data_IF_423914480130
#
_entry.id   IF_423914480130
#
_cell.length_a   1.000
_cell.length_b   1.000
_cell.length_c   1.000
_cell.angle_alpha   90.00
_cell.angle_beta   90.00
_cell.angle_gamma   90.00
#
_symmetry.space_group_name_H-M   'P 1'
#
loop_
_entity.id
_entity.type
_entity.pdbx_description
1 polymer ?
#
# COMPACT_ATOMS: atom_id res chain seq x y z
N UNK A 1 -28.27 36.20 -47.65
CA UNK A 1 -29.48 35.78 -48.46
C UNK A 1 -29.76 34.44 -48.70
N UNK A 2 -30.83 34.43 -47.50
CA UNK A 2 -32.39 33.68 -47.12
C UNK A 2 -32.39 32.55 -48.71
N UNK A 3 -32.78 31.40 -47.87
CA UNK A 3 -33.17 30.34 -48.37
C UNK A 3 -33.74 29.57 -46.86
N UNK A 4 -34.47 29.65 -46.27
CA UNK A 4 -35.52 29.32 -45.78
C UNK A 4 -36.16 27.84 -46.03
N UNK A 5 -36.72 27.73 -44.62
CA UNK A 5 -38.10 26.54 -45.24
C UNK A 5 -37.94 24.98 -45.70
N UNK A 6 -37.36 24.48 -45.15
CA UNK A 6 -38.33 23.29 -45.49
C UNK A 6 -37.79 22.14 -44.45
N UNK A 7 -38.55 21.85 -43.37
CA UNK A 7 -38.60 20.26 -42.39
C UNK A 7 -39.21 20.34 -41.23
N UNK A 8 -40.44 20.75 -41.49
CA UNK A 8 -41.25 20.19 -40.32
C UNK A 8 -42.74 20.53 -40.84
N UNK A 9 -42.77 19.64 -42.41
CA UNK A 9 -44.16 19.78 -42.37
C UNK A 9 -44.55 17.89 -42.63
N UNK A 10 -45.23 17.22 -41.71
CA UNK A 10 -45.91 15.68 -41.26
C UNK A 10 -46.92 15.97 -41.38
N UNK A 11 -47.45 15.80 -42.78
CA UNK A 11 -49.28 15.91 -41.91
C UNK A 11 -49.32 14.28 -42.12
N UNK A 12 -50.46 13.60 -41.26
CA UNK A 12 -51.06 12.81 -41.33
C UNK A 12 -52.40 12.49 -40.99
N UNK A 13 -53.23 12.82 -42.14
CA UNK A 13 -54.33 12.33 -42.07
C UNK A 13 -55.54 12.11 -40.81
N UNK A 14 -56.24 12.77 -41.43
CA UNK A 14 -58.14 12.61 -40.36
C UNK A 14 -58.56 11.48 -40.27
N UNK A 15 -59.13 11.03 -39.35
CA UNK A 15 -60.77 10.30 -39.27
C UNK A 15 -61.47 10.90 -38.12
N UNK A 16 -62.50 11.61 -38.27
CA UNK A 16 -63.14 11.83 -37.20
C UNK A 16 -64.70 10.66 -36.72
N UNK A 17 -64.44 9.99 -35.65
CA UNK A 17 -65.46 9.61 -35.14
C UNK A 17 -65.86 9.68 -33.91
N UNK A 18 -67.31 10.39 -33.58
CA UNK A 18 -67.58 10.48 -32.09
C UNK A 18 -67.74 9.78 -31.33
N UNK A 19 -67.78 10.45 -29.89
CA UNK A 19 -68.39 10.06 -28.46
C UNK A 19 -67.91 8.77 -27.49
N UNK A 20 -67.74 8.84 -26.25
CA UNK A 20 -66.56 9.80 -25.04
C UNK A 20 -66.22 8.98 -24.30
N UNK A 21 -65.37 9.01 -23.60
CA UNK A 21 -64.97 8.91 -22.05
C UNK A 21 -62.68 9.08 -22.41
N UNK A 22 -63.02 9.53 -20.94
CA UNK A 22 -61.84 9.59 -20.22
C UNK A 22 -60.52 9.48 -20.28
N UNK A 23 -59.46 10.59 -19.79
CA UNK A 23 -57.88 10.21 -19.56
C UNK A 23 -57.14 10.36 -20.75
N UNK A 24 -56.96 11.15 -21.44
CA UNK A 24 -55.82 11.36 -21.82
C UNK A 24 -54.95 12.75 -22.45
N UNK A 25 -55.68 13.73 -21.61
CA UNK A 25 -55.62 15.08 -21.73
C UNK A 25 -54.72 15.98 -20.18
N UNK A 26 -53.31 15.46 -19.89
CA UNK A 26 -53.08 16.06 -18.73
C UNK A 26 -51.21 16.19 -18.89
N UNK A 27 -50.32 15.24 -19.96
CA UNK A 27 -49.23 15.56 -19.66
C UNK A 27 -48.47 16.28 -20.57
N UNK A 28 -48.92 16.58 -21.65
CA UNK A 28 -48.61 18.04 -22.82
C UNK A 28 -47.96 19.59 -22.29
N UNK A 29 -49.36 19.79 -21.26
CA UNK A 29 -49.38 21.38 -20.62
C UNK A 29 -48.37 21.48 -19.46
N UNK A 30 -47.54 20.26 -19.00
CA UNK A 30 -47.03 20.13 -17.37
C UNK A 30 -46.22 21.03 -17.39
N UNK A 31 -45.26 22.01 -18.55
CA UNK A 31 -44.65 23.22 -18.47
C UNK A 31 -44.82 24.22 -19.45
N UNK A 32 -46.00 24.39 -20.24
CA UNK A 32 -46.37 25.36 -21.05
C UNK A 32 -46.18 26.83 -20.23
N UNK A 33 -44.48 27.42 -20.20
CA UNK A 33 -44.72 28.59 -19.35
C UNK A 33 -45.35 29.94 -20.11
N UNK A 34 -46.26 29.90 -20.10
CA UNK A 34 -47.52 30.93 -20.19
C UNK A 34 -46.37 32.41 -20.38
N UNK A 35 -45.54 32.94 -19.77
CA UNK A 35 -44.78 33.73 -19.78
C UNK A 35 -43.58 33.63 -19.70
N UNK A 36 -43.01 33.50 -20.93
CA UNK A 36 -41.16 33.58 -21.20
C UNK A 36 -40.65 34.57 -20.66
N UNK A 37 -40.89 35.64 -20.14
CA UNK A 37 -40.44 36.90 -19.97
C UNK A 37 -40.46 36.46 -18.53
N UNK A 38 -40.97 36.36 -17.78
CA UNK A 38 -41.06 36.02 -16.06
C UNK A 38 -40.22 34.55 -16.02
N UNK A 39 -40.43 33.94 -16.91
CA UNK A 39 -39.32 32.62 -16.84
C UNK A 39 -37.95 33.21 -16.70
N UNK A 40 -37.25 33.88 -17.80
CA UNK A 40 -36.05 34.55 -17.93
C UNK A 40 -36.25 35.42 -16.52
N UNK A 41 -37.16 36.04 -15.94
CA UNK A 41 -36.83 36.74 -14.78
C UNK A 41 -36.21 36.33 -13.52
N UNK A 42 -37.02 34.97 -13.46
CA UNK A 42 -36.97 33.72 -12.58
C UNK A 42 -35.44 33.45 -12.39
N UNK A 43 -35.58 32.81 -13.93
CA UNK A 43 -33.91 32.42 -14.14
C UNK A 43 -32.71 33.23 -13.99
N UNK A 44 -32.75 34.39 -13.84
CA UNK A 44 -31.57 35.67 -13.99
C UNK A 44 -31.57 35.90 -12.11
N UNK A 45 -32.86 35.77 -11.54
CA UNK A 45 -32.52 35.85 -9.99
C UNK A 45 -32.13 34.84 -9.38
N UNK A 46 -32.75 33.67 -9.44
CA UNK A 46 -32.42 32.20 -9.47
C UNK A 46 -30.61 31.97 -9.29
N UNK A 47 -29.87 32.43 -10.44
CA UNK A 47 -28.33 32.85 -10.78
C UNK A 47 -27.86 33.94 -9.54
N UNK A 48 -27.93 34.34 -9.32
CA UNK A 48 -28.16 35.42 -8.33
C UNK A 48 -27.81 34.66 -6.78
N UNK A 49 -28.75 34.06 -6.50
CA UNK A 49 -28.74 33.24 -5.24
C UNK A 49 -27.94 32.07 -5.67
N UNK A 50 -27.44 31.47 -6.78
CA UNK A 50 -26.74 30.42 -6.68
C UNK A 50 -25.49 30.77 -6.47
N UNK A 51 -24.93 31.94 -7.58
CA UNK A 51 -24.14 32.80 -6.81
C UNK A 51 -23.71 32.71 -5.24
N UNK A 52 -24.44 33.60 -4.60
CA UNK A 52 -24.69 33.46 -2.86
C UNK A 52 -24.72 32.39 -2.29
N UNK A 53 -25.12 31.46 -2.88
CA UNK A 53 -25.22 30.17 -2.05
C UNK A 53 -24.08 29.36 -2.74
N UNK A 54 -23.36 29.59 -3.86
CA UNK A 54 -21.84 28.90 -3.30
C UNK A 54 -20.36 29.80 -2.75
N UNK A 55 -21.07 31.39 -3.00
CA UNK A 55 -20.08 31.56 -2.22
C UNK A 55 -19.94 31.24 -0.61
N UNK A 56 -21.08 31.22 0.00
CA UNK A 56 -21.77 30.76 1.40
C UNK A 56 -20.80 29.03 1.76
N UNK A 57 -21.34 28.25 0.38
CA UNK A 57 -20.81 26.89 0.14
C UNK A 57 -19.23 26.92 0.28
N UNK A 58 -18.53 27.88 0.20
CA UNK A 58 -17.28 28.09 0.02
C UNK A 58 -16.93 27.90 1.15
N UNK A 59 -17.44 28.89 1.60
CA UNK A 59 -16.77 29.72 3.34
C UNK A 59 -17.03 28.55 4.50
N UNK A 60 -18.11 27.64 4.04
CA UNK A 60 -18.82 27.06 5.07
C UNK A 60 -17.31 25.64 4.96
N UNK A 61 -17.27 25.44 3.54
CA UNK A 61 -16.35 23.87 3.12
C UNK A 61 -14.85 24.38 3.87
N UNK A 62 -14.36 26.11 3.92
CA UNK A 62 -13.11 26.65 4.69
C UNK A 62 -13.26 26.50 5.86
N UNK A 63 -14.10 26.55 7.15
CA UNK A 63 -14.67 26.65 8.14
C UNK A 63 -14.55 25.28 8.47
N UNK A 64 -15.19 24.22 7.95
CA UNK A 64 -15.11 22.77 8.05
C UNK A 64 -13.79 22.43 8.13
N UNK A 65 -13.27 22.36 7.13
CA UNK A 65 -11.59 21.93 6.77
C UNK A 65 -10.72 23.01 7.83
N UNK A 66 -11.08 23.69 8.04
CA UNK A 66 -9.97 24.22 9.74
C UNK A 66 -10.26 23.77 10.93
N UNK A 67 -11.40 23.48 10.99
CA UNK A 67 -11.84 22.82 12.29
C UNK A 67 -11.41 21.15 12.14
N UNK A 68 -11.73 20.52 10.77
CA UNK A 68 -11.08 19.47 11.23
C UNK A 68 -9.25 19.34 10.76
N UNK A 69 -8.58 20.25 10.31
CA UNK A 69 -7.17 20.69 10.17
C UNK A 69 -7.02 21.06 12.03
N UNK A 70 -7.34 21.58 12.73
CA UNK A 70 -7.00 21.58 13.95
C UNK A 70 -7.27 20.67 14.67
N UNK A 71 -8.39 19.92 14.59
CA UNK A 71 -8.19 18.61 15.33
C UNK A 71 -7.61 17.24 14.87
N UNK A 72 -7.09 17.60 13.95
CA UNK A 72 -6.10 16.41 13.35
C UNK A 72 -4.92 16.76 13.29
N UNK A 73 -4.38 17.82 13.56
CA UNK A 73 -2.69 18.39 13.31
C UNK A 73 -1.98 17.91 14.58
N UNK A 74 -2.81 17.55 15.49
CA UNK A 74 -1.75 16.75 16.65
C UNK A 74 -2.22 15.43 16.40
N UNK A 75 -3.09 14.73 16.04
CA UNK A 75 -3.17 13.47 15.84
C UNK A 75 -2.07 13.13 14.03
N UNK A 76 -0.84 12.25 14.54
CA UNK A 76 -0.01 12.38 13.06
C UNK A 76 -0.45 11.38 12.57
N UNK A 77 -1.72 9.87 12.93
CA UNK A 77 -2.62 8.77 12.28
C UNK A 77 -3.03 8.85 10.80
N UNK A 78 -3.28 10.04 10.41
CA UNK A 78 -3.75 10.65 9.10
C UNK A 78 -3.30 11.57 8.48
N UNK A 79 -2.30 11.97 7.28
CA UNK A 79 -2.15 12.02 6.43
C UNK A 79 -3.61 13.65 6.24
N UNK A 80 -3.41 14.72 6.10
CA UNK A 80 -4.19 15.45 5.90
C UNK A 80 -4.19 15.97 4.07
N UNK A 81 -3.00 15.05 3.47
CA UNK A 81 -3.30 15.72 2.06
C UNK A 81 -3.74 14.17 1.92
N UNK A 82 -4.41 14.12 0.49
CA UNK A 82 -4.54 12.88 -0.43
C UNK A 82 -3.60 11.73 -0.49
N UNK A 83 -4.11 10.60 -0.67
CA UNK A 83 -3.17 9.73 -0.90
C UNK A 83 -2.07 9.82 -1.83
N UNK A 84 -1.75 10.44 -2.93
CA UNK A 84 -0.53 11.22 -3.86
C UNK A 84 0.41 11.73 -3.10
N UNK A 85 0.07 12.61 -1.91
CA UNK A 85 0.61 13.98 -1.51
C UNK A 85 0.82 13.19 -0.14
N UNK A 86 1.06 12.32 0.69
CA UNK A 86 1.27 11.81 1.88
C UNK A 86 2.99 12.16 2.14
N UNK A 87 3.59 12.05 1.27
CA UNK A 87 5.28 12.35 1.10
C UNK A 87 5.08 13.66 1.29
N UNK A 88 4.48 14.42 1.43
CA UNK A 88 4.30 15.66 1.52
C UNK A 88 4.52 16.53 2.39
N UNK A 89 3.91 15.90 3.23
CA UNK A 89 3.19 15.37 5.18
C UNK A 89 4.49 15.24 6.09
N UNK A 90 4.99 16.16 6.35
CA UNK A 90 6.44 15.71 7.08
C UNK A 90 6.13 14.90 8.51
N UNK A 91 4.62 15.26 8.90
CA UNK A 91 4.32 14.75 10.07
C UNK A 91 3.98 13.36 10.45
N UNK A 92 2.93 13.15 9.24
CA UNK A 92 2.63 11.67 8.93
C UNK A 92 3.98 10.87 8.33
N UNK A 93 4.64 11.47 7.73
CA UNK A 93 5.99 10.37 7.44
C UNK A 93 6.78 10.41 8.53
N UNK A 94 6.81 11.22 9.18
CA UNK A 94 7.73 10.98 10.89
C UNK A 94 6.80 9.75 11.53
N UNK A 95 5.72 9.98 11.42
CA UNK A 95 5.05 8.98 12.30
C UNK A 95 5.40 7.56 11.81
N UNK A 96 4.84 7.28 10.74
CA UNK A 96 5.06 6.07 10.05
C UNK A 96 6.65 5.46 9.90
N UNK A 97 7.33 6.05 9.42
CA UNK A 97 8.87 6.08 9.97
C UNK A 97 8.98 5.38 11.18
N UNK A 98 8.50 6.31 12.52
CA UNK A 98 8.63 6.20 13.55
C UNK A 98 8.11 4.27 13.75
N UNK A 99 6.84 4.46 13.64
CA UNK A 99 5.91 3.01 13.45
C UNK A 99 6.84 1.73 13.16
N UNK A 100 7.18 1.96 11.78
CA UNK A 100 8.18 0.98 11.09
C UNK A 100 9.59 0.56 11.50
N UNK A 101 10.04 1.83 12.36
CA UNK A 101 11.33 1.58 13.59
C UNK A 101 10.43 0.90 14.72
N UNK A 102 9.69 1.17 15.43
CA UNK A 102 9.41 0.05 16.56
C UNK A 102 8.60 -1.00 16.53
N UNK A 103 8.26 -1.19 14.97
CA UNK A 103 7.95 -2.63 15.05
C UNK A 103 9.49 -3.53 14.45
N UNK A 104 10.15 -3.03 13.94
CA UNK A 104 11.42 -3.96 13.57
C UNK A 104 12.05 -4.21 14.93
N UNK A 105 11.87 -3.46 15.92
CA UNK A 105 12.65 -3.57 17.44
C UNK A 105 11.88 -4.00 18.13
N UNK A 106 10.30 -3.93 17.86
CA UNK A 106 9.77 -4.67 18.84
C UNK A 106 9.18 -5.75 18.82
N UNK A 107 9.65 -6.34 17.96
CA UNK A 107 9.25 -7.75 17.08
C UNK A 107 9.55 -8.78 18.01
N UNK A 108 8.56 -9.18 18.23
CA UNK A 108 8.45 -10.80 19.72
C UNK A 108 9.02 -11.93 19.00
N UNK A 109 9.20 -12.00 17.75
CA UNK A 109 10.02 -13.40 17.13
C UNK A 109 11.44 -13.02 17.59
N UNK A 110 11.81 -11.89 17.21
CA UNK A 110 13.10 -11.79 16.69
C UNK A 110 14.05 -11.28 18.27
N UNK A 111 13.22 -10.50 19.28
CA UNK A 111 13.17 -10.85 20.72
C UNK A 111 13.45 -11.94 21.53
N UNK A 112 12.46 -13.00 21.23
CA UNK A 112 12.50 -14.62 21.63
C UNK A 112 13.40 -15.45 20.91
N UNK A 113 13.66 -15.11 19.66
CA UNK A 113 14.99 -15.84 18.64
C UNK A 113 16.14 -15.38 19.29
N UNK A 114 16.61 -13.79 19.62
CA UNK A 114 17.83 -13.49 20.26
C UNK A 114 17.88 -13.72 21.66
N UNK A 115 16.67 -13.92 22.48
CA UNK A 115 16.94 -14.32 23.95
C UNK A 115 17.37 -16.19 24.03
N UNK A 116 16.45 -16.64 23.02
CA UNK A 116 17.09 -18.07 22.54
C UNK A 116 18.25 -18.32 22.62
N UNK A 117 18.83 -17.75 21.34
CA UNK A 117 20.02 -17.71 21.41
C UNK A 117 21.17 -17.35 22.57
N UNK A 118 20.93 -16.42 23.52
CA UNK A 118 21.64 -15.96 24.34
C UNK A 118 21.71 -17.10 25.53
N UNK A 119 20.51 -17.53 25.65
CA UNK A 119 20.47 -18.59 26.71
C UNK A 119 21.36 -19.52 26.58
N UNK A 120 20.87 -20.47 25.20
CA UNK A 120 22.27 -21.42 24.57
C UNK A 120 23.55 -20.69 24.45
N UNK A 121 23.84 -19.50 24.42
CA UNK A 121 25.59 -19.36 24.25
C UNK A 121 25.66 -19.67 25.60
N UNK A 122 24.89 -18.62 26.63
CA UNK A 122 25.36 -18.91 28.38
C UNK A 122 25.63 -20.23 28.57
N UNK A 123 24.51 -21.01 28.33
CA UNK A 123 24.21 -22.73 28.91
C UNK A 123 26.20 -23.23 28.29
N UNK A 124 25.78 -23.14 26.94
CA UNK A 124 27.17 -23.32 26.44
C UNK A 124 28.61 -22.89 27.27
N UNK A 125 28.91 -21.60 27.44
CA UNK A 125 29.66 -21.12 28.17
C UNK A 125 29.77 -21.77 29.59
N UNK A 126 28.66 -22.38 30.49
CA UNK A 126 28.84 -23.06 31.65
C UNK A 126 28.96 -24.22 31.48
N UNK A 127 29.00 -25.16 30.79
CA UNK A 127 29.03 -26.09 30.26
C UNK A 127 30.06 -26.81 29.61
N UNK A 128 31.25 -25.65 29.20
CA UNK A 128 32.74 -25.53 28.69
C UNK A 128 33.27 -25.10 30.35
N UNK A 129 32.83 -24.93 31.04
CA UNK A 129 34.15 -25.04 32.50
C UNK A 129 33.95 -26.58 33.05
N UNK A 130 33.20 -27.16 32.99
CA UNK A 130 32.78 -28.56 33.02
C UNK A 130 33.66 -29.50 32.42
N UNK A 131 33.98 -28.97 31.26
CA UNK A 131 34.27 -29.72 29.95
C UNK A 131 35.96 -30.42 30.23
N UNK A 132 36.92 -29.99 30.79
CA UNK A 132 38.50 -29.91 30.50
C UNK A 132 38.19 -31.53 30.71
N UNK A 133 37.64 -32.86 30.79
CA UNK A 133 37.71 -34.06 31.56
C UNK A 133 36.83 -35.00 30.54
N UNK A 134 37.33 -34.29 29.40
CA UNK A 134 35.78 -35.50 27.98
C UNK A 134 37.22 -35.80 26.74
N UNK A 135 36.83 -37.13 26.74
CA UNK A 135 37.57 -37.31 25.30
C UNK A 135 37.39 -36.63 23.86
N UNK A 136 37.96 -36.32 23.08
CA UNK A 136 37.78 -35.75 21.67
C UNK A 136 36.76 -36.12 21.21
N UNK A 137 37.38 -37.66 21.02
CA UNK A 137 35.93 -38.90 19.97
C UNK A 137 34.57 -38.38 20.64
N UNK A 138 34.42 -38.41 21.77
CA UNK A 138 32.31 -38.61 22.31
C UNK A 138 32.04 -37.31 21.95
N UNK A 139 32.78 -35.73 22.29
CA UNK A 139 33.31 -35.00 21.65
C UNK A 139 32.11 -34.79 19.78
N UNK A 140 33.25 -35.19 19.44
CA UNK A 140 32.91 -35.00 18.03
C UNK A 140 31.47 -36.68 17.51
N UNK A 141 31.43 -37.34 18.20
CA UNK A 141 30.05 -38.36 18.04
C UNK A 141 28.50 -37.67 18.37
N UNK A 142 28.64 -36.40 19.51
CA UNK A 142 28.05 -35.62 20.18
C UNK A 142 27.56 -34.73 18.79
N UNK A 143 28.41 -33.84 18.25
CA UNK A 143 28.27 -33.08 17.61
C UNK A 143 27.66 -34.01 16.29
N UNK A 144 28.28 -35.06 15.33
CA UNK A 144 27.91 -35.41 14.56
C UNK A 144 26.36 -35.83 14.56
N UNK A 145 25.75 -36.40 15.79
CA UNK A 145 24.03 -36.51 16.15
C UNK A 145 23.55 -35.36 16.30
N UNK A 146 24.22 -34.16 16.80
CA UNK A 146 23.57 -33.47 16.68
C UNK A 146 22.70 -32.75 15.20
N UNK A 147 23.81 -32.89 14.09
CA UNK A 147 24.53 -32.49 12.50
C UNK A 147 22.86 -33.14 11.91
N UNK A 148 22.48 -34.34 12.22
CA UNK A 148 21.88 -35.38 11.63
C UNK A 148 20.53 -34.73 11.97
N UNK A 149 20.59 -34.48 13.76
CA UNK A 149 19.01 -34.33 14.46
C UNK A 149 18.83 -33.33 13.21
N UNK A 150 19.47 -31.94 13.08
CA UNK A 150 19.25 -30.98 12.49
C UNK A 150 19.00 -30.64 10.97
N UNK A 151 19.55 -31.98 10.24
CA UNK A 151 19.03 -32.50 9.12
C UNK A 151 18.03 -33.28 9.05
N UNK A 152 17.52 -33.74 9.88
CA UNK A 152 16.22 -34.38 9.73
C UNK A 152 15.45 -33.72 10.02
N UNK A 153 15.25 -32.66 11.30
CA UNK A 153 13.99 -31.84 11.33
C UNK A 153 13.58 -30.82 10.57
N UNK A 154 14.99 -30.39 9.51
CA UNK A 154 15.11 -29.59 8.28
C UNK A 154 14.19 -30.36 7.45
N UNK A 155 14.38 -31.56 7.40
CA UNK A 155 13.68 -32.54 5.94
C UNK A 155 12.24 -32.17 6.41
N UNK A 156 12.08 -33.04 7.34
CA UNK A 156 10.25 -32.67 8.11
C UNK A 156 9.91 -31.36 7.59
N UNK A 157 10.27 -30.36 8.14
CA UNK A 157 9.98 -29.18 7.85
C UNK A 157 9.81 -28.50 6.18
N UNK A 158 10.54 -29.58 4.97
CA UNK A 158 10.44 -28.95 3.87
C UNK A 158 9.50 -30.01 3.13
N UNK A 159 9.44 -31.05 3.04
CA UNK A 159 8.12 -31.69 3.05
C UNK A 159 7.48 -31.12 3.78
N UNK A 160 6.61 -31.08 4.78
CA UNK A 160 5.22 -30.17 5.08
C UNK A 160 5.50 -28.66 4.38
N UNK A 161 6.25 -27.96 4.60
CA UNK A 161 6.56 -26.84 3.41
C UNK A 161 7.08 -26.71 2.00
N UNK A 162 6.56 -27.00 1.36
CA UNK A 162 6.90 -27.83 0.06
C UNK A 162 7.37 -26.15 -0.95
N UNK A 163 6.33 -25.11 -0.24
CA UNK A 163 6.83 -23.36 -1.21
C UNK A 163 8.34 -23.12 -0.61
N UNK A 164 8.82 -23.82 -0.06
CA UNK A 164 10.42 -22.71 0.72
C UNK A 164 11.44 -23.74 0.05
N UNK A 165 10.86 -25.15 -0.68
CA UNK A 165 12.70 -25.45 -1.37
C UNK A 165 12.93 -24.54 -2.40
N UNK A 166 11.89 -23.99 -3.28
CA UNK A 166 12.45 -23.18 -4.44
C UNK A 166 13.20 -22.02 -3.68
N UNK A 167 12.74 -21.28 -3.23
CA UNK A 167 13.07 -20.00 -1.96
C UNK A 167 14.97 -20.17 -1.51
N UNK A 168 14.51 -21.59 -0.82
CA UNK A 168 15.79 -21.90 -0.28
C UNK A 168 16.84 -22.37 -0.95
N UNK A 169 16.51 -23.05 -2.38
CA UNK A 169 17.33 -23.46 -3.32
C UNK A 169 18.26 -21.98 -4.11
N UNK A 170 17.32 -20.92 -4.19
CA UNK A 170 17.87 -19.59 -4.54
C UNK A 170 18.76 -19.09 -3.63
N UNK A 171 18.50 -18.89 -2.45
CA UNK A 171 19.53 -18.39 -1.19
C UNK A 171 20.14 -18.79 -1.44
N UNK A 172 20.62 -20.01 -1.52
CA UNK A 172 21.58 -21.21 -1.60
C UNK A 172 22.37 -20.59 -2.61
N UNK A 173 22.46 -20.93 -3.79
CA UNK A 173 23.06 -20.49 -4.57
C UNK A 173 23.27 -18.87 -4.38
N UNK A 174 22.64 -18.27 -4.52
CA UNK A 174 23.11 -16.51 -3.79
C UNK A 174 24.40 -16.42 -2.68
N UNK A 175 23.92 -17.35 -2.05
CA UNK A 175 25.30 -17.27 -0.73
C UNK A 175 26.29 -17.77 -1.24
N UNK A 176 26.53 -19.12 -2.25
CA UNK A 176 27.71 -19.63 -3.40
C UNK A 176 28.53 -18.68 -4.08
N UNK A 177 27.09 -18.20 -4.33
CA UNK A 177 28.24 -17.14 -5.73
C UNK A 177 28.68 -15.70 -5.36
N UNK A 178 27.96 -15.57 -4.10
CA UNK A 178 28.45 -14.53 -3.15
C UNK A 178 30.08 -14.67 -3.07
N UNK A 179 30.01 -15.98 -2.54
CA UNK A 179 31.52 -16.81 -1.45
C UNK A 179 32.28 -16.50 -2.89
N UNK A 180 32.05 -17.18 -4.07
CA UNK A 180 32.98 -17.11 -4.48
C UNK A 180 33.45 -16.07 -5.25
N UNK A 181 32.37 -15.00 -5.58
CA UNK A 181 33.27 -13.66 -5.76
C UNK A 181 33.97 -13.09 -5.07
N UNK A 182 33.78 -12.84 -3.65
CA UNK A 182 34.71 -12.68 -2.25
C UNK A 182 36.02 -13.56 -2.74
N UNK A 183 36.50 -14.52 -3.14
CA UNK A 183 37.46 -15.22 -3.58
C UNK A 183 38.38 -15.17 -4.56
N UNK A 184 37.08 -14.92 -5.69
CA UNK A 184 38.08 -14.14 -7.19
C UNK A 184 38.75 -12.96 -6.67
N UNK A 185 37.89 -11.74 -6.24
CA UNK A 185 38.57 -10.62 -5.45
C UNK A 185 39.79 -10.73 -4.97
N UNK A 186 40.04 -11.23 -3.83
CA UNK A 186 40.97 -11.93 -3.08
C UNK A 186 42.20 -12.59 -3.89
N UNK A 187 42.02 -13.27 -5.13
CA UNK A 187 43.04 -14.03 -5.79
C UNK A 187 43.26 -13.16 -7.07
N UNK A 188 42.37 -11.96 -7.02
CA UNK A 188 42.79 -10.92 -8.28
C UNK A 188 43.70 -9.89 -7.35
N UNK A 189 43.53 -9.45 -6.39
CA UNK A 189 44.20 -8.19 -4.99
C UNK A 189 45.78 -8.95 -5.22
N UNK A 190 45.88 -10.14 -4.87
CA UNK A 190 46.79 -10.75 -4.24
C UNK A 190 48.00 -11.00 -5.85
N UNK A 191 47.62 -11.27 -6.59
CA UNK A 191 48.13 -11.53 -7.68
C UNK A 191 48.39 -9.96 -8.39
N UNK A 192 47.67 -8.84 -8.30
CA UNK A 192 48.74 -7.68 -8.33
C UNK A 192 49.13 -7.16 -7.33
N UNK A 193 49.28 -7.21 -6.49
CA UNK A 193 50.44 -7.05 -5.36
C UNK A 193 51.77 -7.91 -6.26
N UNK A 194 51.41 -8.93 -6.07
CA UNK A 194 53.13 -9.74 -6.95
C UNK A 194 53.16 -9.04 -8.08
N UNK A 195 52.97 -8.54 -8.52
CA UNK A 195 53.35 -7.73 -10.24
C UNK A 195 54.06 -6.98 -10.05
N UNK A 196 53.92 -5.74 -8.53
CA UNK A 196 54.02 -4.62 -8.12
C UNK A 196 55.35 -4.90 -7.32
N UNK A 197 55.86 -6.01 -7.18
CA UNK A 197 56.99 -5.63 -6.43
C UNK A 197 58.71 -5.99 -6.92
N UNK A 198 58.20 -5.81 -8.42
CA UNK A 198 59.45 -6.14 -9.12
C UNK A 198 59.64 -4.55 -10.09
N UNK A 199 60.31 -3.53 -9.00
CA UNK A 199 61.10 -2.65 -9.45
C UNK A 199 62.50 -2.43 -8.61
#
# INVERSE_FOLDING_TARGET
MNILNQAIYCDSTGSSISTPDDDDHDESYLFTLENRHAYFLFVYFNFFFDCFLGIVSCISRLFKSGIALILYMPRLDYSIFGRSLEKIDNGYTAYTSYLYVEAMHTHPILITFTQIIYMNILDKRRRQKHFLLIDDKQILEQYRRKCLRFRWFLLITLMNNLSLIPTRRHHQKLTINRHNQKINQRTLSDSLVSNGTVT
#
